data_IF_084660417486
#
_entry.id   IF_084660417486
#
_cell.length_a   1.000
_cell.length_b   1.000
_cell.length_c   1.000
_cell.angle_alpha   90.00
_cell.angle_beta   90.00
_cell.angle_gamma   90.00
#
_symmetry.space_group_name_H-M   'P 1'
#
loop_
_entity.id
_entity.type
_entity.pdbx_description
1 polymer ?
#
# COMPACT_ATOMS: atom_id res chain seq x y z
N UNK A 1 -32.91 -3.05 -17.25
CA UNK A 1 -31.85 -4.37 -17.38
C UNK A 1 -30.54 -3.28 -17.15
N UNK A 2 -30.11 -3.52 -15.86
CA UNK A 2 -28.62 -2.90 -15.26
C UNK A 2 -27.96 -4.16 -14.78
N UNK A 3 -26.60 -3.94 -16.51
CA UNK A 3 -25.26 -4.52 -16.47
C UNK A 3 -24.55 -3.98 -14.93
N UNK A 4 -24.64 -4.70 -13.59
CA UNK A 4 -23.47 -4.40 -12.81
C UNK A 4 -21.96 -4.99 -13.16
N UNK A 5 -20.75 -4.56 -13.23
CA UNK A 5 -19.70 -4.63 -13.56
C UNK A 5 -19.14 -5.56 -12.68
N UNK A 6 -18.79 -7.08 -12.34
CA UNK A 6 -18.20 -7.61 -11.58
C UNK A 6 -16.71 -6.95 -11.58
N UNK A 7 -16.48 -6.96 -10.03
CA UNK A 7 -15.01 -6.75 -9.52
C UNK A 7 -14.29 -7.98 -9.60
N UNK A 8 -13.36 -8.41 -10.21
CA UNK A 8 -12.30 -9.26 -10.26
C UNK A 8 -12.12 -9.60 -8.94
N UNK A 9 -11.77 -10.80 -8.27
CA UNK A 9 -11.36 -10.66 -7.07
C UNK A 9 -9.98 -10.70 -6.75
N UNK A 10 -9.33 -10.25 -6.34
CA UNK A 10 -7.41 -9.65 -6.44
C UNK A 10 -7.00 -10.89 -5.82
N UNK A 11 -6.55 -11.95 -6.41
CA UNK A 11 -6.34 -13.08 -6.07
C UNK A 11 -4.64 -13.28 -5.78
N UNK A 12 -4.99 -12.13 -4.71
CA UNK A 12 -3.22 -12.53 -4.18
C UNK A 12 -2.98 -13.16 -2.78
N UNK A 13 -2.31 -14.63 -3.44
CA UNK A 13 -2.61 -15.35 -1.69
C UNK A 13 -1.60 -14.40 -0.77
N UNK A 14 -2.51 -13.72 0.32
CA UNK A 14 -1.56 -13.41 1.71
C UNK A 14 -1.26 -15.22 1.98
N UNK A 15 -0.16 -15.10 2.51
CA UNK A 15 0.90 -16.15 2.65
C UNK A 15 0.14 -16.11 4.57
N UNK A 16 -0.10 -16.76 5.22
CA UNK A 16 -0.22 -16.67 6.27
C UNK A 16 0.70 -16.62 7.20
N UNK A 17 1.82 -17.19 6.56
CA UNK A 17 3.32 -17.28 7.28
C UNK A 17 3.95 -16.45 8.03
N UNK A 18 3.54 -16.27 9.07
CA UNK A 18 3.58 -15.04 9.83
C UNK A 18 4.94 -14.74 10.79
N UNK A 19 5.87 -16.22 10.19
CA UNK A 19 7.15 -16.84 10.39
C UNK A 19 8.16 -15.28 9.81
N UNK A 20 7.95 -15.09 8.51
CA UNK A 20 9.11 -14.20 7.95
C UNK A 20 8.35 -12.96 8.42
N UNK A 21 7.64 -12.17 9.07
CA UNK A 21 7.42 -11.35 9.33
C UNK A 21 7.42 -10.98 11.26
N UNK A 22 8.33 -12.10 11.78
CA UNK A 22 9.10 -12.40 12.85
C UNK A 22 10.17 -11.12 12.98
N UNK A 23 10.42 -10.60 11.75
CA UNK A 23 12.01 -10.30 11.60
C UNK A 23 11.68 -8.64 11.69
N UNK A 24 11.73 -7.68 12.55
CA UNK A 24 11.55 -6.39 12.38
C UNK A 24 11.78 -5.47 11.26
N UNK A 25 13.00 -6.18 10.44
CA UNK A 25 13.55 -5.62 8.90
C UNK A 25 12.55 -6.06 8.18
N UNK A 26 11.94 -7.29 8.21
CA UNK A 26 10.88 -7.76 7.49
C UNK A 26 9.50 -6.94 7.34
N UNK A 27 8.85 -6.92 8.61
CA UNK A 27 7.98 -5.54 8.98
C UNK A 27 8.03 -4.26 8.66
N UNK A 28 9.28 -3.43 8.69
CA UNK A 28 9.53 -2.45 8.00
C UNK A 28 9.69 -2.41 6.54
N UNK A 29 10.20 -3.02 5.35
CA UNK A 29 9.82 -3.39 4.39
C UNK A 29 8.61 -3.63 4.31
N UNK A 30 7.51 -4.39 4.47
CA UNK A 30 6.19 -4.64 4.72
C UNK A 30 5.47 -3.15 4.70
N UNK A 31 5.82 -2.30 5.78
CA UNK A 31 4.98 -1.59 6.30
C UNK A 31 5.72 -0.09 5.08
N UNK A 32 6.63 0.07 4.48
CA UNK A 32 6.87 0.96 3.70
C UNK A 32 5.91 0.25 1.91
N UNK A 33 6.28 -0.90 1.83
CA UNK A 33 5.45 -1.01 0.82
C UNK A 33 3.89 -0.51 0.84
N UNK A 34 3.35 -1.57 2.08
CA UNK A 34 1.51 -1.10 2.24
C UNK A 34 1.51 0.29 2.51
N UNK A 35 2.50 1.56 2.78
CA UNK A 35 2.45 2.89 2.48
C UNK A 35 2.46 3.93 1.30
N UNK A 36 3.49 2.92 0.43
CA UNK A 36 3.78 2.84 -1.22
C UNK A 36 1.90 2.56 -1.77
N UNK A 37 1.48 2.04 -1.54
CA UNK A 37 -0.12 1.24 -1.98
C UNK A 37 -1.22 2.39 -1.28
N UNK A 38 -1.09 2.33 0.13
CA UNK A 38 -1.85 3.13 0.72
C UNK A 38 -1.94 4.70 -0.39
N UNK A 39 -0.78 4.98 -0.16
CA UNK A 39 -0.40 6.62 -1.00
C UNK A 39 -1.16 6.73 -2.08
N UNK A 40 -0.72 5.17 -3.12
CA UNK A 40 -1.01 5.56 -4.66
C UNK A 40 -3.05 5.26 -4.74
N UNK A 41 -3.31 4.86 -3.69
CA UNK A 41 -4.85 4.86 -3.48
C UNK A 41 -5.54 6.10 -2.91
N UNK A 42 -4.86 6.88 -2.32
CA UNK A 42 -5.11 8.61 -1.59
C UNK A 42 -4.76 9.06 -2.97
N UNK A 43 -3.63 9.42 -3.88
CA UNK A 43 -3.52 10.01 -4.95
C UNK A 43 -4.43 9.67 -6.10
N UNK A 44 -4.77 8.54 -5.99
CA UNK A 44 -6.24 7.81 -7.05
C UNK A 44 -7.53 8.86 -6.25
N UNK A 45 -7.89 9.18 -5.26
CA UNK A 45 -8.91 9.26 -4.73
C UNK A 45 -9.40 10.70 -4.95
N UNK A 46 -7.86 11.13 -4.88
CA UNK A 46 -7.74 12.92 -5.13
C UNK A 46 -8.18 13.37 -6.42
N UNK A 47 -6.90 12.52 -7.30
CA UNK A 47 -8.19 12.58 -8.87
C UNK A 47 -9.14 12.17 -9.36
N UNK A 48 -9.92 11.32 -8.86
CA UNK A 48 -11.63 11.27 -8.94
C UNK A 48 -12.22 11.89 -7.93
N UNK A 49 -11.81 13.40 -7.55
CA UNK A 49 -12.53 13.94 -6.87
C UNK A 49 -12.41 15.58 -7.34
N UNK A 50 -11.46 15.15 -8.89
CA UNK A 50 -11.88 16.17 -9.57
C UNK A 50 -13.25 16.24 -10.78
N UNK A 51 -13.67 17.47 -10.41
CA UNK A 51 -15.21 17.91 -11.00
C UNK A 51 -14.27 18.53 -12.44
N UNK A 52 -13.99 18.14 -13.30
CA UNK A 52 -13.79 19.45 -14.43
C UNK A 52 -13.73 18.26 -15.64
N UNK A 53 -14.16 18.54 -17.01
CA UNK A 53 -14.64 18.38 -18.28
C UNK A 53 -13.55 16.63 -18.53
N UNK A 54 -14.63 15.20 -18.69
CA UNK A 54 -14.07 14.40 -19.18
C UNK A 54 -13.98 13.80 -20.82
N UNK A 55 -13.57 15.37 -21.11
CA UNK A 55 -13.71 15.01 -22.93
C UNK A 55 -12.36 14.71 -23.71
N UNK A 56 -11.53 14.74 -22.73
CA UNK A 56 -10.07 15.15 -23.28
C UNK A 56 -9.46 13.93 -22.50
N UNK A 57 -10.13 12.94 -22.11
CA UNK A 57 -9.54 12.20 -20.98
C UNK A 57 -8.96 10.68 -22.44
N UNK A 58 -7.30 10.32 -22.64
CA UNK A 58 -7.84 8.62 -23.43
C UNK A 58 -6.93 8.06 -22.57
N UNK A 59 -7.67 6.66 -22.86
CA UNK A 59 -7.04 5.36 -22.33
C UNK A 59 -5.66 5.00 -22.46
N UNK A 60 -4.97 5.88 -22.71
CA UNK A 60 -3.46 5.71 -22.77
C UNK A 60 -3.60 6.32 -22.07
N UNK A 61 -3.73 8.00 -22.03
CA UNK A 61 -2.95 8.91 -20.95
C UNK A 61 -3.17 8.53 -19.69
N UNK A 62 -4.39 7.68 -19.31
CA UNK A 62 -4.82 7.11 -17.79
C UNK A 62 -3.60 6.09 -17.70
N UNK A 63 -3.36 4.95 -18.49
CA UNK A 63 -2.39 4.52 -18.20
C UNK A 63 -0.87 5.11 -18.05
N UNK A 64 -0.75 6.14 -18.76
CA UNK A 64 0.61 7.29 -18.70
C UNK A 64 0.64 7.48 -16.86
N UNK A 65 -0.83 8.07 -16.52
CA UNK A 65 -0.78 8.72 -15.16
C UNK A 65 -0.96 8.09 -14.59
N UNK A 66 -1.40 6.69 -14.49
CA UNK A 66 -1.36 5.36 -13.36
C UNK A 66 -0.12 5.13 -12.75
N UNK A 67 1.35 4.92 -14.08
CA UNK A 67 2.37 4.62 -13.79
C UNK A 67 3.12 5.60 -12.98
N UNK A 68 2.51 7.04 -13.68
CA UNK A 68 3.50 7.97 -12.61
C UNK A 68 3.20 8.26 -11.33
N UNK A 69 1.84 7.68 -10.94
CA UNK A 69 1.26 7.81 -9.50
C UNK A 69 1.83 6.40 -8.99
N UNK A 70 2.09 5.57 -9.33
CA UNK A 70 2.88 4.40 -8.77
C UNK A 70 4.37 4.85 -8.24
N UNK A 71 4.94 5.60 -9.46
CA UNK A 71 6.44 5.93 -9.19
C UNK A 71 6.19 7.15 -7.75
N UNK A 72 5.55 8.40 -7.99
CA UNK A 72 4.96 9.21 -7.39
C UNK A 72 4.81 8.79 -5.52
N UNK A 73 4.40 7.74 -5.62
CA UNK A 73 3.71 6.71 -4.42
C UNK A 73 4.63 6.08 -3.56
N UNK A 74 5.33 5.51 -4.53
CA UNK A 74 6.67 4.70 -4.51
C UNK A 74 7.59 5.47 -4.03
N UNK A 75 7.91 6.84 -4.11
CA UNK A 75 9.28 8.12 -3.87
C UNK A 75 8.66 8.48 -2.32
N UNK A 76 7.31 8.83 -2.74
CA UNK A 76 6.73 9.23 -1.21
C UNK A 76 6.72 8.61 -0.06
N UNK A 77 6.67 6.88 -0.18
CA UNK A 77 6.91 6.66 1.05
C UNK A 77 8.30 5.32 1.42
N UNK A 78 9.59 5.79 0.45
CA UNK A 78 11.06 6.07 1.07
C UNK A 78 11.42 7.21 1.17
N UNK A 79 11.03 8.53 0.72
CA UNK A 79 11.62 10.04 1.35
C UNK A 79 10.87 10.45 2.21
N UNK A 80 9.67 10.65 1.50
CA UNK A 80 8.36 11.65 3.05
C UNK A 80 7.52 10.20 3.54
N UNK A 81 7.87 9.55 4.21
CA UNK A 81 6.99 8.73 4.89
C UNK A 81 6.10 9.07 5.93
N UNK A 82 4.51 9.39 5.85
CA UNK A 82 3.66 9.83 6.46
C UNK A 82 3.58 9.42 8.16
N UNK A 83 4.18 7.76 8.32
CA UNK A 83 4.46 7.21 9.10
C UNK A 83 3.11 5.76 9.44
N UNK A 84 2.40 5.76 8.29
CA UNK A 84 0.93 5.00 7.94
C UNK A 84 1.84 3.64 8.44
N UNK A 85 2.65 2.88 7.48
CA UNK A 85 3.43 2.17 7.61
C UNK A 85 4.13 1.22 8.37
N UNK A 86 4.53 2.73 9.51
CA UNK A 86 5.32 2.42 10.70
C UNK A 86 4.26 1.94 11.73
N UNK A 87 3.05 2.60 11.69
CA UNK A 87 2.03 2.04 12.69
C UNK A 87 0.77 1.22 12.47
N UNK A 88 1.09 0.73 11.51
CA UNK A 88 0.85 -0.82 10.78
C UNK A 88 1.59 -1.51 11.29
N UNK A 89 2.81 -1.78 11.44
CA UNK A 89 3.60 -2.69 11.76
C UNK A 89 4.45 -2.74 13.14
N UNK A 90 4.27 -1.46 13.91
CA UNK A 90 3.74 -1.44 15.04
C UNK A 90 2.97 -2.14 15.59
N UNK A 91 1.54 -1.94 15.23
CA UNK A 91 0.61 -2.60 15.47
C UNK A 91 0.11 -3.81 15.46
N UNK A 92 1.22 -4.77 14.12
CA UNK A 92 1.27 -6.13 14.03
C UNK A 92 2.12 -6.55 14.68
N UNK A 93 3.45 -5.59 15.46
CA UNK A 93 4.27 -6.57 16.29
C UNK A 93 3.61 -5.90 17.62
N UNK A 94 2.98 -5.25 18.22
CA UNK A 94 2.45 -5.23 19.72
C UNK A 94 1.36 -6.44 19.45
N UNK A 95 0.57 -6.67 18.42
CA UNK A 95 -0.45 -8.16 18.25
C UNK A 95 0.51 -9.31 18.26
N UNK A 96 1.42 -9.76 17.93
CA UNK A 96 2.38 -11.15 18.10
C UNK A 96 3.00 -10.90 19.38
N UNK A 97 3.02 -11.65 20.24
CA UNK A 97 3.86 -12.20 21.44
C UNK A 97 4.53 -12.57 21.07
N UNK A 98 5.14 -13.23 19.97
CA UNK A 98 6.81 -13.90 19.51
C UNK A 98 7.69 -12.82 19.36
N UNK A 99 7.24 -11.57 18.59
CA UNK A 99 7.99 -10.81 17.94
C UNK A 99 9.22 -9.99 19.10
N UNK A 100 8.08 -9.76 20.32
CA UNK A 100 8.70 -9.11 21.48
C UNK A 100 9.30 -10.30 22.43
N UNK A 101 9.65 -11.44 21.87
CA UNK A 101 10.79 -12.42 22.89
C UNK A 101 11.81 -12.95 21.98
N UNK A 102 12.17 -12.03 21.45
CA UNK A 102 13.91 -12.35 20.96
C UNK A 102 14.49 -11.66 21.83
N UNK A 103 15.33 -11.82 22.60
CA UNK A 103 16.00 -11.75 23.58
C UNK A 103 17.41 -10.58 23.45
N UNK A 104 17.83 -10.24 24.45
CA UNK A 104 18.54 -9.13 24.44
C UNK A 104 20.20 -9.97 24.06
N UNK A 105 20.75 -10.35 23.44
CA UNK A 105 22.69 -10.39 23.17
C UNK A 105 23.27 -10.08 24.92
N UNK A 106 23.35 -11.10 24.99
CA UNK A 106 24.53 -11.54 26.72
C UNK A 106 25.62 -12.06 25.63
#
# INVERSE_FOLDING_TARGET
MASTPAMAPITGTVSTDTKRLSNSANLDKAGTQFEAIFNGMMLKAMRQTKLGDTLFESQALDTFRDMQDQQVAQTMAEHAPMGIGKAVTAFLAKSQPKINQAQPIA
#
